data_IF_642886996751
#
_entry.id   IF_642886996751
#
_cell.length_a   1.000
_cell.length_b   1.000
_cell.length_c   1.000
_cell.angle_alpha   90.00
_cell.angle_beta   90.00
_cell.angle_gamma   90.00
#
_symmetry.space_group_name_H-M   'P 1'
#
loop_
_entity.id
_entity.type
_entity.pdbx_description
1 polymer ?
#
# COMPACT_ATOMS: atom_id res chain seq x y z
N UNK A 1 31.48 17.92 -8.11
CA UNK A 1 31.15 18.69 -9.53
C UNK A 1 30.07 17.57 -10.49
N UNK A 2 30.21 16.26 -10.76
CA UNK A 2 29.46 15.49 -11.13
C UNK A 2 27.95 15.37 -10.96
N UNK A 3 27.62 15.39 -9.97
CA UNK A 3 25.76 15.42 -9.32
C UNK A 3 25.14 16.99 -10.39
N UNK A 4 25.93 17.77 -9.72
CA UNK A 4 25.47 19.15 -10.82
C UNK A 4 25.13 19.73 -11.78
N UNK A 5 25.84 18.30 -12.53
CA UNK A 5 26.27 18.12 -14.59
C UNK A 5 24.76 17.44 -14.48
N UNK A 6 24.66 16.50 -14.03
CA UNK A 6 23.62 15.47 -14.54
C UNK A 6 22.39 16.20 -14.00
N UNK A 7 22.13 16.83 -12.73
CA UNK A 7 20.98 17.56 -13.11
C UNK A 7 20.54 18.45 -13.43
N UNK A 8 21.82 19.24 -14.13
CA UNK A 8 21.59 20.37 -14.98
C UNK A 8 21.16 19.68 -16.28
N UNK A 9 22.15 18.72 -17.15
CA UNK A 9 21.37 18.08 -17.90
C UNK A 9 20.16 17.34 -17.84
N UNK A 10 19.53 17.07 -17.04
CA UNK A 10 18.23 16.57 -16.92
C UNK A 10 17.05 17.96 -17.13
N UNK A 11 17.43 18.62 -16.12
CA UNK A 11 16.51 19.93 -16.49
C UNK A 11 16.64 21.03 -17.92
N UNK A 12 17.74 20.43 -18.52
CA UNK A 12 17.50 20.84 -20.06
C UNK A 12 16.90 20.47 -20.94
N UNK A 13 16.92 19.05 -20.67
CA UNK A 13 16.11 17.79 -21.61
C UNK A 13 14.92 17.27 -20.84
N UNK A 14 14.31 18.09 -19.84
CA UNK A 14 13.28 18.12 -19.45
C UNK A 14 12.20 18.97 -19.96
N UNK A 15 12.46 18.71 -21.16
CA UNK A 15 11.05 20.30 -21.91
C UNK A 15 9.82 20.14 -21.12
N UNK A 16 9.47 21.54 -21.17
CA UNK A 16 8.76 22.35 -20.73
C UNK A 16 7.20 21.07 -20.85
N UNK A 17 6.45 20.03 -20.28
CA UNK A 17 5.87 19.30 -20.19
C UNK A 17 4.56 20.31 -20.25
N UNK A 18 3.58 20.71 -21.75
CA UNK A 18 2.48 21.23 -21.11
C UNK A 18 1.68 21.20 -20.16
N UNK A 19 1.30 22.24 -19.25
CA UNK A 19 0.93 22.35 -18.27
C UNK A 19 -0.33 21.67 -18.13
N UNK A 20 -1.13 21.11 -19.58
CA UNK A 20 -2.30 20.32 -19.72
C UNK A 20 -2.36 18.74 -19.45
N UNK A 21 -0.82 18.81 -19.11
CA UNK A 21 -0.54 17.26 -19.15
C UNK A 21 -0.37 16.87 -16.94
N UNK A 22 0.18 17.73 -16.83
CA UNK A 22 0.58 18.31 -15.33
C UNK A 22 -1.01 18.50 -14.18
N UNK A 23 -1.70 18.91 -14.97
CA UNK A 23 -3.22 19.41 -14.40
C UNK A 23 -4.21 18.09 -14.25
N UNK A 24 -4.26 16.87 -14.68
CA UNK A 24 -4.74 16.00 -14.56
C UNK A 24 -4.50 14.65 -13.61
N UNK A 25 -3.33 15.00 -12.48
CA UNK A 25 -3.30 14.28 -11.23
C UNK A 25 -4.01 13.93 -10.55
N UNK A 26 -4.76 12.91 -10.57
CA UNK A 26 -5.56 11.94 -9.80
C UNK A 26 -5.79 12.40 -8.01
N UNK A 27 -4.09 12.27 -7.68
CA UNK A 27 -3.54 12.87 -6.44
C UNK A 27 -3.92 14.38 -5.87
N UNK A 28 -3.81 14.70 -7.09
CA UNK A 28 -4.24 16.52 -6.89
C UNK A 28 -5.33 16.64 -6.24
N UNK A 29 -6.38 16.29 -7.28
CA UNK A 29 -7.62 16.16 -7.35
C UNK A 29 -8.09 15.74 -5.95
N UNK A 30 -7.71 14.60 -5.43
CA UNK A 30 -8.48 14.37 -4.31
C UNK A 30 -7.30 14.30 -3.22
N UNK A 31 -6.54 15.27 -3.05
CA UNK A 31 -5.73 15.35 -2.13
C UNK A 31 -6.03 15.62 -0.60
N UNK A 32 -7.18 16.39 -0.59
CA UNK A 32 -7.58 16.48 0.78
C UNK A 32 -8.65 15.56 1.14
N UNK A 33 -9.03 14.84 0.73
CA UNK A 33 -9.78 13.51 0.23
C UNK A 33 -8.87 12.09 1.19
N UNK A 34 -7.40 12.14 0.66
CA UNK A 34 -6.32 11.62 0.76
C UNK A 34 -5.71 11.74 1.80
N UNK A 35 -5.70 13.28 2.50
CA UNK A 35 -5.41 13.62 3.70
C UNK A 35 -5.73 13.77 4.72
N UNK A 36 -7.17 13.60 4.73
CA UNK A 36 -8.23 13.16 5.59
C UNK A 36 -8.49 11.53 6.15
N UNK A 37 -8.29 10.60 5.13
CA UNK A 37 -8.52 9.01 4.92
C UNK A 37 -7.43 8.64 5.64
N UNK A 38 -6.46 8.74 4.76
CA UNK A 38 -4.71 8.03 5.52
C UNK A 38 -3.45 8.76 6.25
N UNK A 39 -3.85 9.90 7.18
CA UNK A 39 -3.17 11.08 7.70
C UNK A 39 -4.05 10.90 9.35
N UNK A 40 -2.69 10.92 10.24
CA UNK A 40 -3.20 10.85 11.41
C UNK A 40 -3.98 9.08 12.32
N UNK A 41 -3.98 8.34 11.49
CA UNK A 41 -4.48 6.82 11.43
C UNK A 41 -3.60 6.20 12.51
N UNK A 42 -4.45 5.10 13.25
CA UNK A 42 -4.29 4.44 13.88
C UNK A 42 -3.64 2.79 13.60
N UNK A 43 -4.98 2.72 12.86
CA UNK A 43 -4.83 0.85 12.07
C UNK A 43 -5.70 1.28 11.01
N UNK A 44 -5.40 -0.31 10.05
CA UNK A 44 -6.24 0.16 8.80
C UNK A 44 -7.66 0.23 9.16
N UNK A 45 -8.58 -0.04 9.75
CA UNK A 45 -10.11 0.11 10.04
C UNK A 45 -10.10 1.24 10.31
N UNK A 46 -9.16 2.33 10.85
CA UNK A 46 -9.52 3.89 10.76
C UNK A 46 -9.50 4.67 9.18
N UNK A 47 -8.65 3.55 8.57
CA UNK A 47 -8.33 4.32 7.05
C UNK A 47 -9.97 3.47 6.18
N UNK A 48 -10.17 2.98 6.90
CA UNK A 48 -11.33 2.50 5.88
C UNK A 48 -12.76 2.95 6.34
N UNK A 49 -13.10 3.20 7.97
CA UNK A 49 -13.77 3.93 8.09
C UNK A 49 -13.84 5.45 7.69
N UNK A 50 -13.10 6.06 7.68
CA UNK A 50 -12.85 7.54 7.42
C UNK A 50 -13.21 7.31 5.90
N UNK A 51 -12.68 6.34 4.71
CA UNK A 51 -12.69 6.58 3.49
C UNK A 51 -14.54 6.19 3.22
N UNK A 52 -15.27 5.62 4.30
CA UNK A 52 -16.79 5.17 4.19
C UNK A 52 -17.72 6.50 4.46
N UNK A 53 -17.36 7.10 4.96
CA UNK A 53 -17.53 8.51 5.78
C UNK A 53 -17.36 9.64 4.21
N UNK A 54 -16.20 9.68 3.85
CA UNK A 54 -16.17 10.40 2.19
C UNK A 54 -16.58 9.55 0.98
N UNK A 55 -16.98 8.39 1.20
CA UNK A 55 -17.81 7.78 -0.12
C UNK A 55 -19.43 7.80 0.44
N UNK A 56 -19.96 8.13 1.46
CA UNK A 56 -21.64 8.72 1.80
C UNK A 56 -21.21 10.16 2.06
N UNK A 57 -20.49 10.67 2.09
CA UNK A 57 -20.36 12.14 1.31
C UNK A 57 -20.93 12.65 -0.09
N UNK A 58 -20.37 11.47 -0.73
CA UNK A 58 -20.71 11.60 -2.45
C UNK A 58 -19.37 11.54 -3.00
N UNK A 59 -18.22 10.85 -1.82
CA UNK A 59 -16.69 11.53 -2.59
C UNK A 59 -17.27 9.68 -3.94
N UNK A 60 -16.81 10.17 -5.08
CA UNK A 60 -16.59 8.51 -5.83
C UNK A 60 -15.32 7.85 -5.79
N UNK A 61 -14.11 8.65 -5.66
CA UNK A 61 -12.94 8.38 -5.76
C UNK A 61 -12.61 7.78 -4.46
N UNK A 62 -13.07 7.87 -3.21
CA UNK A 62 -13.39 7.57 -2.01
C UNK A 62 -14.05 6.06 -1.84
N UNK A 63 -15.01 5.82 -2.73
CA UNK A 63 -16.20 4.84 -3.04
C UNK A 63 -14.87 3.55 -4.00
N UNK A 64 -14.48 4.37 -4.80
CA UNK A 64 -14.01 3.19 -5.48
C UNK A 64 -12.24 2.41 -4.88
N UNK A 65 -11.91 3.35 -4.22
CA UNK A 65 -10.79 2.81 -3.55
C UNK A 65 -10.96 2.29 -2.12
N UNK A 66 -12.16 2.04 -1.40
CA UNK A 66 -12.66 1.25 -0.82
C UNK A 66 -13.36 -0.23 -1.60
N UNK A 67 -14.18 -0.13 -2.88
CA UNK A 67 -14.20 -1.41 -3.30
C UNK A 67 -12.90 -1.83 -3.84
N UNK A 68 -11.53 -1.59 -4.09
CA UNK A 68 -10.40 -1.81 -4.47
C UNK A 68 -9.90 -2.85 -3.16
N UNK A 69 -9.61 -1.88 -2.22
CA UNK A 69 -9.27 -2.85 -0.92
C UNK A 69 -10.17 -3.66 -0.70
N UNK A 70 -11.20 -3.95 -0.77
CA UNK A 70 -12.26 -5.40 -0.28
C UNK A 70 -11.89 -6.01 -1.24
N UNK A 71 -11.23 -5.92 -2.28
CA UNK A 71 -10.78 -7.15 -3.17
C UNK A 71 -9.23 -7.82 -2.73
N UNK A 72 -8.54 -6.76 -1.92
CA UNK A 72 -7.27 -7.74 -1.76
C UNK A 72 -7.27 -8.22 -0.65
N UNK A 73 -6.30 -9.32 -0.19
CA UNK A 73 -5.69 -10.07 0.99
C UNK A 73 -5.88 -9.36 2.08
N UNK A 74 -7.02 -9.60 3.14
CA UNK A 74 -6.76 -8.97 4.28
C UNK A 74 -5.78 -8.37 4.99
N UNK A 75 -5.22 -9.84 5.27
CA UNK A 75 -3.76 -10.41 5.54
C UNK A 75 -2.71 -9.16 5.21
N UNK A 76 -2.26 -9.08 3.75
CA UNK A 76 -1.41 -8.54 3.29
C UNK A 76 -1.89 -6.85 3.42
N UNK A 77 -3.38 -5.98 3.14
CA UNK A 77 -3.33 -4.85 4.03
C UNK A 77 -3.19 -4.54 5.62
N UNK A 78 -2.74 -5.17 6.32
CA UNK A 78 -2.75 -4.95 7.40
C UNK A 78 -0.86 -4.97 7.62
N UNK A 79 -0.76 -6.01 6.93
CA UNK A 79 0.90 -6.11 6.88
C UNK A 79 1.97 -4.69 6.43
N UNK A 80 0.82 -4.37 4.95
CA UNK A 80 1.88 -3.16 4.47
C UNK A 80 1.65 -1.58 5.48
N UNK A 81 0.14 -1.68 6.18
CA UNK A 81 -0.20 -0.60 6.74
C UNK A 81 1.04 -0.74 7.95
N UNK A 82 1.59 -1.88 8.45
CA UNK A 82 2.44 -2.04 9.80
C UNK A 82 3.76 -1.78 9.25
N UNK A 83 4.13 -2.27 8.04
CA UNK A 83 5.37 -2.06 7.23
C UNK A 83 5.50 -0.88 7.06
N UNK A 84 4.77 0.20 6.56
CA UNK A 84 4.99 1.56 6.48
C UNK A 84 4.94 2.14 7.61
N UNK A 85 4.39 1.86 8.95
CA UNK A 85 4.54 2.77 9.84
C UNK A 85 6.10 2.21 10.66
N UNK A 86 6.49 1.27 10.44
CA UNK A 86 7.49 0.90 11.14
C UNK A 86 8.75 1.23 10.10
N UNK A 87 8.68 1.31 8.75
CA UNK A 87 9.73 2.14 8.07
C UNK A 87 10.13 3.85 8.00
N UNK A 88 9.05 3.92 8.43
CA UNK A 88 8.78 5.57 8.57
C UNK A 88 10.64 5.59 9.85
N UNK A 89 10.48 4.97 10.63
CA UNK A 89 11.62 5.10 11.57
C UNK A 89 13.40 4.75 10.95
N UNK A 90 13.47 3.93 10.08
CA UNK A 90 14.58 3.38 9.23
C UNK A 90 14.99 4.00 8.49
N UNK A 91 16.17 3.77 8.59
CA UNK A 91 17.14 4.03 6.71
C UNK A 91 16.38 2.80 5.71
N UNK A 92 17.04 2.93 4.99
CA UNK A 92 16.87 2.20 3.55
C UNK A 92 17.41 0.85 3.77
N UNK A 93 18.53 0.75 4.73
CA UNK A 93 18.97 -0.66 4.87
C UNK A 93 18.56 -1.45 6.14
N UNK A 94 17.76 -0.74 6.72
CA UNK A 94 17.38 -1.33 7.91
C UNK A 94 15.34 -1.66 7.19
N UNK A 95 15.43 -0.76 6.45
CA UNK A 95 13.70 -0.77 5.31
C UNK A 95 13.92 -2.06 4.54
N UNK A 96 15.14 -2.58 3.99
CA UNK A 96 15.40 -3.83 3.21
C UNK A 96 15.62 -4.87 4.26
N UNK A 97 16.05 -4.86 5.15
CA UNK A 97 15.87 -5.56 6.39
C UNK A 97 14.74 -6.28 6.89
N UNK A 98 14.09 -5.52 7.26
CA UNK A 98 12.82 -5.58 7.70
C UNK A 98 11.89 -6.35 6.23
N UNK A 99 11.88 -5.62 4.91
CA UNK A 99 11.21 -6.47 3.89
C UNK A 99 11.77 -7.91 3.50
N UNK A 100 12.70 -8.37 3.84
CA UNK A 100 13.37 -9.52 3.79
C UNK A 100 12.66 -10.40 4.87
N UNK A 101 12.27 -10.08 6.03
CA UNK A 101 11.77 -10.72 7.07
C UNK A 101 10.53 -11.08 6.52
N UNK A 102 9.43 -10.20 6.40
CA UNK A 102 8.18 -10.04 5.99
C UNK A 102 8.19 -11.11 4.78
N UNK A 103 9.55 -10.86 3.49
CA UNK A 103 8.86 -11.63 2.55
C UNK A 103 8.70 -13.41 2.82
N UNK A 104 10.14 -13.61 3.54
CA UNK A 104 10.33 -15.11 4.25
C UNK A 104 8.64 -15.65 5.04
N UNK A 105 8.41 -14.39 5.49
CA UNK A 105 7.07 -15.21 6.36
C UNK A 105 5.76 -15.15 5.13
N UNK A 106 5.66 -14.04 4.13
CA UNK A 106 5.04 -14.32 3.04
C UNK A 106 4.61 -15.29 2.44
N UNK A 107 5.62 -15.87 2.09
CA UNK A 107 6.49 -17.29 1.37
C UNK A 107 5.72 -18.04 1.99
N UNK A 108 5.13 -18.52 3.52
CA UNK A 108 4.45 -19.41 4.07
C UNK A 108 3.20 -18.90 4.44
N UNK A 109 3.11 -18.05 4.00
CA UNK A 109 1.00 -17.68 4.56
C UNK A 109 0.44 -18.12 3.14
N UNK A 110 -0.90 -18.57 3.42
CA UNK A 110 -1.73 -19.05 1.83
C UNK A 110 -2.16 -17.86 1.33
N UNK A 111 -2.48 -16.86 1.62
CA UNK A 111 -2.89 -15.70 0.33
C UNK A 111 -1.80 -15.47 -0.09
N UNK A 112 -0.22 -15.92 -0.08
CA UNK A 112 0.94 -15.74 -1.17
C UNK A 112 0.32 -16.40 -2.62
N UNK A 113 0.31 -17.83 -2.25
CA UNK A 113 -0.10 -18.69 -3.18
C UNK A 113 -1.25 -18.67 -3.81
N UNK A 114 -2.47 -18.19 -3.06
CA UNK A 114 -3.83 -17.69 -3.78
C UNK A 114 -3.67 -16.72 -4.48
N UNK A 115 -2.93 -15.65 -3.99
CA UNK A 115 -2.80 -14.12 -4.65
C UNK A 115 -2.31 -14.68 -6.36
N UNK A 116 -1.31 -15.63 -6.08
CA UNK A 116 -0.64 -16.15 -7.68
C UNK A 116 -1.51 -17.09 -8.48
N UNK A 117 -2.06 -17.79 -7.56
CA UNK A 117 -2.83 -18.76 -8.07
C UNK A 117 -3.80 -17.73 -9.40
N UNK A 118 -4.91 -17.06 -8.31
CA UNK A 118 -5.69 -16.18 -9.36
C UNK A 118 -5.76 -15.38 -9.78
N UNK A 119 -4.21 -14.92 -10.20
CA UNK A 119 -4.34 -13.75 -10.99
C UNK A 119 -3.18 -14.32 -12.15
N UNK A 120 -2.07 -14.90 -11.84
CA UNK A 120 -0.85 -15.32 -12.92
C UNK A 120 -1.31 -16.84 -13.05
N UNK A 121 -1.89 -17.74 -12.47
CA UNK A 121 -1.92 -19.29 -13.07
C UNK A 121 -3.58 -19.25 -13.56
N UNK A 122 -4.43 -18.96 -12.89
CA UNK A 122 -5.53 -19.50 -13.25
C UNK A 122 -6.65 -18.27 -13.88
N UNK A 123 -5.86 -16.88 -13.48
CA UNK A 123 -6.44 -16.01 -14.26
C UNK A 123 -8.10 -15.57 -14.15
N UNK A 124 -8.68 -15.58 -13.03
CA UNK A 124 -9.69 -15.72 -12.75
C UNK A 124 -10.05 -14.62 -12.05
N UNK A 125 -9.41 -14.02 -11.45
CA UNK A 125 -9.54 -12.84 -10.68
C UNK A 125 -10.15 -12.88 -9.40
N UNK A 126 -10.64 -14.23 -8.85
CA UNK A 126 -11.46 -14.40 -7.64
C UNK A 126 -10.89 -15.18 -6.78
N UNK A 127 -9.55 -14.65 -5.99
CA UNK A 127 -9.00 -14.89 -4.88
C UNK A 127 -9.64 -15.49 -3.82
N UNK A 128 -9.49 -16.33 -3.05
CA UNK A 128 -9.87 -16.91 -1.77
C UNK A 128 -8.97 -16.99 -0.52
N UNK A 129 -9.18 -15.41 0.13
CA UNK A 129 -7.91 -14.99 0.89
C UNK A 129 -8.82 -16.06 2.26
N UNK A 130 -7.62 -15.82 3.15
CA UNK A 130 -7.72 -16.71 4.62
C UNK A 130 -6.84 -15.46 5.59
N UNK A 131 -7.86 -14.85 6.73
CA UNK A 131 -8.79 -14.88 6.95
C UNK A 131 -9.44 -13.66 5.26
N UNK A 132 -10.86 -14.10 5.11
CA UNK A 132 -11.44 -12.95 4.06
C UNK A 132 -12.04 -11.35 4.28
N UNK A 133 -11.97 -11.25 5.77
CA UNK A 133 -12.47 -10.25 6.43
C UNK A 133 -11.18 -9.14 7.16
N UNK A 134 -11.04 -7.86 6.57
CA UNK A 134 -9.64 -7.21 7.65
C UNK A 134 -10.22 -7.28 8.71
N UNK A 135 -11.62 -7.43 9.33
CA UNK A 135 -11.94 -7.45 11.18
C UNK A 135 -11.19 -8.77 11.42
N UNK A 136 -10.91 -9.75 10.94
CA UNK A 136 -10.50 -11.40 11.19
C UNK A 136 -9.17 -11.16 11.56
N UNK A 137 -8.31 -9.85 10.72
CA UNK A 137 -6.99 -10.46 10.64
C UNK A 137 -6.68 -9.60 12.14
N UNK A 138 -5.53 -10.83 12.85
CA UNK A 138 -5.73 -10.65 14.11
C UNK A 138 -3.76 -9.85 14.24
N UNK A 139 -3.67 -9.00 15.34
CA UNK A 139 -2.55 -8.02 14.70
C UNK A 139 -1.23 -8.92 15.23
N UNK A 140 -1.51 -9.78 16.27
CA UNK A 140 -0.72 -10.88 16.84
C UNK A 140 -0.25 -11.75 15.36
N UNK A 141 -1.00 -12.05 14.69
CA UNK A 141 -0.46 -12.71 13.65
C UNK A 141 0.15 -12.07 12.62
N UNK A 142 0.07 -10.49 12.36
CA UNK A 142 0.87 -9.38 12.09
C UNK A 142 2.35 -9.17 12.57
N UNK A 143 1.96 -9.37 13.99
CA UNK A 143 3.29 -8.98 14.41
C UNK A 143 4.28 -10.06 14.61
N UNK A 144 3.90 -11.74 13.92
CA UNK A 144 5.06 -12.45 13.93
C UNK A 144 5.46 -12.45 12.40
N UNK A 145 4.98 -11.94 11.43
CA UNK A 145 5.95 -11.14 10.46
C UNK A 145 6.87 -10.92 10.90
N UNK A 146 7.50 -9.79 11.51
CA UNK A 146 8.31 -9.19 11.63
C UNK A 146 9.35 -9.86 12.69
N UNK A 147 9.01 -11.12 13.22
CA UNK A 147 10.14 -11.64 14.18
C UNK A 147 11.52 -12.15 12.92
N UNK A 148 12.62 -11.98 13.81
CA UNK A 148 13.89 -12.50 13.66
C UNK A 148 13.67 -14.11 12.94
N UNK A 149 14.74 -13.82 11.83
CA UNK A 149 14.35 -15.27 11.02
C UNK A 149 15.58 -16.32 11.61
N UNK A 150 15.52 -16.18 12.87
CA UNK A 150 16.86 -17.13 13.91
C UNK A 150 18.30 -16.32 13.16
N UNK A 151 19.54 -17.03 14.00
CA UNK A 151 20.68 -17.02 13.44
C UNK A 151 21.22 -17.82 12.49
#
# INVERSE_FOLDING_TARGET
QTKKNILTILKKYNCNLDDSLTSQSIIQSNESTLKNCFTNVNNLEDIITALEKESTNGNTWAKETLDTLFKLSPTSLKLTFAQLNAGRNLDLKGCLEMEYRLMNACLKAPDFREGIRAVLIDKDSKPIWTPNSIYEVNNEVIQKYFNTLGE
#
